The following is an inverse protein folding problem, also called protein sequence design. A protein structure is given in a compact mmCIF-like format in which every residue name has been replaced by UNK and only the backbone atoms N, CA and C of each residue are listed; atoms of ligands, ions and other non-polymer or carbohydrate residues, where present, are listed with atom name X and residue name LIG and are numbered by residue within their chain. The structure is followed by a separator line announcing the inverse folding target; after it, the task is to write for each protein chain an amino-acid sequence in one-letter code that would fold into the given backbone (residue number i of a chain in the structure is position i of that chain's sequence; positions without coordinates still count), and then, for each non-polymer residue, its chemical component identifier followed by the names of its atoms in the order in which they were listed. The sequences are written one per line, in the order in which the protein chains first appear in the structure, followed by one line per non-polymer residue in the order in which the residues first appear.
data_IF_681649225734
#
_entry.id   IF_681649225734
#
_cell.length_a   1.000
_cell.length_b   1.000
_cell.length_c   1.000
_cell.angle_alpha   90.00
_cell.angle_beta   90.00
_cell.angle_gamma   90.00
#
_symmetry.space_group_name_H-M   'P 1'
#
loop_
_entity.id
_entity.type
_entity.pdbx_description
1 polymer ?
#
# COMPACT_ATOMS: atom_id res chain seq x y z
N UNK A 1 2.00 31.87 13.60
CA UNK A 1 0.73 32.41 14.27
C UNK A 1 0.91 30.93 15.97
N UNK A 2 1.05 30.71 16.64
CA UNK A 2 1.08 29.37 18.03
C UNK A 2 -0.52 29.64 17.84
N UNK A 3 -1.13 28.02 17.17
CA UNK A 3 -2.55 27.26 17.61
C UNK A 3 -3.01 27.94 19.00
N UNK A 4 -3.49 28.75 19.21
CA UNK A 4 -4.00 29.00 20.47
C UNK A 4 -5.48 28.12 20.40
N UNK A 5 -5.03 27.15 21.07
CA UNK A 5 -6.21 25.90 21.00
C UNK A 5 -7.44 26.51 21.89
N UNK A 6 -8.22 26.68 21.03
CA UNK A 6 -10.01 27.38 21.79
C UNK A 6 -10.00 25.71 22.66
N UNK A 7 -10.90 26.37 24.23
CA UNK A 7 -11.10 26.18 25.72
C UNK A 7 -11.34 24.46 25.51
N UNK A 8 -11.03 23.49 25.44
CA UNK A 8 -11.52 22.07 25.35
C UNK A 8 -12.93 22.25 25.92
N UNK A 9 -13.43 22.00 24.72
CA UNK A 9 -15.22 21.61 24.80
C UNK A 9 -15.03 20.31 25.66
N UNK A 10 -15.82 20.58 26.79
CA UNK A 10 -16.13 19.09 27.77
C UNK A 10 -16.35 18.44 26.83
N UNK A 11 -15.81 16.96 26.59
CA UNK A 11 -16.33 15.64 26.26
C UNK A 11 -17.71 15.32 26.47
N UNK A 12 -18.63 15.23 25.43
CA UNK A 12 -20.14 14.82 25.46
C UNK A 12 -20.14 13.49 26.28
N UNK A 13 -21.12 13.68 27.62
CA UNK A 13 -21.54 12.39 28.04
C UNK A 13 -21.88 11.22 27.66
N UNK A 14 -21.86 10.29 27.64
CA UNK A 14 -22.72 8.89 27.27
C UNK A 14 -24.39 8.99 26.58
N UNK A 15 -25.02 9.82 27.91
CA UNK A 15 -26.35 10.12 27.77
C UNK A 15 -26.76 11.46 26.81
N UNK A 16 -25.71 12.11 26.37
CA UNK A 16 -26.07 13.05 25.13
C UNK A 16 -25.36 12.60 24.33
N UNK A 17 -24.60 11.42 23.97
CA UNK A 17 -24.23 10.80 22.85
C UNK A 17 -25.56 10.06 22.53
N UNK A 18 -25.74 9.35 23.02
CA UNK A 18 -27.47 8.19 23.23
C UNK A 18 -28.59 8.78 22.59
N UNK A 19 -28.45 10.27 22.91
CA UNK A 19 -29.71 10.91 22.73
C UNK A 19 -29.47 11.55 21.22
N UNK A 20 -27.95 12.19 20.50
CA UNK A 20 -27.38 12.89 19.80
C UNK A 20 -27.70 11.76 18.48
N UNK A 21 -26.58 10.32 18.91
CA UNK A 21 -26.53 9.44 18.02
C UNK A 21 -27.48 7.98 17.94
N UNK A 22 -28.40 7.98 16.93
CA UNK A 22 -29.15 6.91 16.76
C UNK A 22 -28.12 5.46 16.96
N UNK A 23 -28.69 4.53 17.84
CA UNK A 23 -27.96 3.16 18.27
C UNK A 23 -26.63 3.57 18.91
N UNK A 24 -26.51 4.99 18.97
CA UNK A 24 -25.05 4.94 20.22
C UNK A 24 -25.06 4.44 21.93
N UNK A 25 -24.54 2.83 21.85
CA UNK A 25 -24.40 2.44 22.89
C UNK A 25 -25.51 1.19 22.56
N UNK A 26 -26.23 0.93 21.74
CA UNK A 26 -26.88 -0.32 21.07
C UNK A 26 -26.18 -1.41 20.98
N UNK A 27 -24.83 -1.57 20.54
CA UNK A 27 -24.09 -2.45 20.61
C UNK A 27 -23.98 -3.60 21.82
N UNK A 28 -23.47 -4.53 21.78
CA UNK A 28 -23.44 -5.59 23.04
C UNK A 28 -23.39 -4.93 24.08
N UNK A 29 -24.34 -5.74 25.10
CA UNK A 29 -24.19 -5.38 26.81
C UNK A 29 -22.77 -5.39 26.85
N UNK A 30 -22.32 -4.55 27.78
CA UNK A 30 -20.93 -4.67 28.83
C UNK A 30 -20.28 -6.11 28.72
N UNK A 31 -21.13 -6.93 29.30
CA UNK A 31 -21.23 -8.10 29.46
C UNK A 31 -21.08 -8.89 28.58
N UNK A 32 -21.52 -8.59 27.24
CA UNK A 32 -21.45 -9.32 25.98
C UNK A 32 -20.17 -8.90 24.76
N UNK A 33 -19.37 -7.83 25.84
CA UNK A 33 -18.40 -6.89 25.07
C UNK A 33 -16.97 -7.82 25.45
N UNK A 34 -16.62 -9.00 24.11
CA UNK A 34 -15.44 -9.32 24.25
C UNK A 34 -14.52 -8.69 24.08
N UNK A 35 -13.95 -8.37 25.27
CA UNK A 35 -12.81 -7.50 25.77
C UNK A 35 -11.63 -9.00 25.32
N UNK A 36 -10.24 -7.89 24.76
CA UNK A 36 -9.34 -8.56 24.42
C UNK A 36 -8.54 -9.79 25.69
N UNK A 37 -9.15 -9.66 26.58
CA UNK A 37 -8.83 -10.47 27.64
C UNK A 37 -9.65 -11.67 27.80
N UNK A 38 -11.23 -11.45 27.36
CA UNK A 38 -11.60 -12.61 26.93
C UNK A 38 -11.66 -13.44 25.80
N UNK A 39 -10.26 -13.07 25.04
CA UNK A 39 -10.15 -14.19 24.09
C UNK A 39 -9.52 -15.44 24.11
N UNK A 40 -9.15 -15.10 25.41
CA UNK A 40 -8.38 -16.38 26.54
C UNK A 40 -9.34 -17.44 26.74
N UNK A 41 -10.53 -17.27 26.65
CA UNK A 41 -11.51 -18.34 26.64
C UNK A 41 -11.74 -18.73 25.56
N UNK A 42 -11.84 -18.32 24.36
CA UNK A 42 -11.90 -19.12 22.77
C UNK A 42 -10.62 -19.94 23.01
N UNK A 43 -11.29 -21.21 23.14
CA UNK A 43 -10.42 -22.47 23.38
C UNK A 43 -9.51 -22.39 22.66
N UNK A 44 -8.36 -23.04 22.90
CA UNK A 44 -6.80 -22.94 21.37
C UNK A 44 -6.92 -23.48 20.45
N UNK A 45 -7.09 -22.38 19.71
CA UNK A 45 -7.73 -22.59 18.19
C UNK A 45 -6.36 -23.79 17.37
N UNK A 46 -5.45 -23.68 17.95
CA UNK A 46 -4.50 -24.48 17.48
C UNK A 46 -3.15 -23.04 16.84
N UNK A 47 -4.13 -21.75 16.57
CA UNK A 47 -3.50 -20.70 15.94
C UNK A 47 -2.42 -20.07 17.06
N UNK A 48 -1.15 -20.92 16.30
CA UNK A 48 -0.29 -19.78 16.69
C UNK A 48 1.00 -19.35 15.61
N UNK A 49 1.40 -18.19 16.01
CA UNK A 49 2.53 -17.66 15.32
C UNK A 49 3.82 -17.22 15.80
N UNK A 50 4.93 -17.85 15.25
CA UNK A 50 6.48 -17.02 16.01
C UNK A 50 6.27 -15.94 15.68
N UNK A 51 6.59 -14.64 16.32
CA UNK A 51 6.99 -12.87 16.04
C UNK A 51 8.12 -13.07 15.69
N UNK A 52 7.95 -12.58 14.30
CA UNK A 52 9.62 -12.61 13.82
C UNK A 52 10.07 -11.42 15.00
N UNK A 53 11.82 -11.38 14.72
CA UNK A 53 12.52 -10.73 15.15
C UNK A 53 11.90 -8.93 14.44
N UNK A 54 12.16 -7.98 16.08
CA UNK A 54 12.30 -6.26 15.98
C UNK A 54 13.16 -6.24 14.76
N UNK A 55 12.78 -5.66 13.74
CA UNK A 55 14.02 -5.17 12.92
C UNK A 55 14.81 -3.94 13.49
N UNK A 56 16.12 -3.74 13.60
CA UNK A 56 17.05 -2.92 14.28
C UNK A 56 16.61 -1.59 13.62
N UNK A 57 17.46 -0.23 13.62
CA UNK A 57 17.36 0.97 12.55
C UNK A 57 18.77 0.68 11.73
N UNK A 58 18.47 0.39 11.03
CA UNK A 58 19.20 -0.02 9.31
C UNK A 58 18.66 0.99 8.74
N UNK A 59 20.20 1.92 8.19
CA UNK A 59 20.17 2.56 6.79
C UNK A 59 18.94 2.31 6.03
N UNK A 60 19.00 1.30 5.29
CA UNK A 60 18.51 1.24 4.31
C UNK A 60 16.39 1.52 4.71
N UNK A 61 16.21 1.87 5.95
CA UNK A 61 14.70 1.53 6.32
C UNK A 61 14.31 2.84 5.94
N UNK A 62 12.82 2.80 5.29
CA UNK A 62 12.13 4.22 4.95
C UNK A 62 11.81 4.99 6.79
N UNK A 63 11.62 6.33 6.36
CA UNK A 63 11.86 7.00 7.48
C UNK A 63 11.37 8.30 6.93
N UNK A 64 9.89 8.85 6.99
CA UNK A 64 9.25 10.02 7.07
C UNK A 64 10.28 11.26 7.70
N UNK A 65 9.87 12.13 7.16
CA UNK A 65 10.59 13.78 7.51
C UNK A 65 9.78 14.15 9.27
N UNK A 66 8.73 13.40 8.90
CA UNK A 66 7.80 14.04 10.25
C UNK A 66 7.71 13.49 11.48
N UNK A 67 8.24 11.65 11.20
CA UNK A 67 8.80 11.17 12.24
C UNK A 67 9.92 11.43 12.64
N UNK A 68 9.84 11.43 14.16
CA UNK A 68 11.33 11.38 15.38
C UNK A 68 11.57 10.01 15.14
N UNK A 69 10.99 8.85 14.79
CA UNK A 69 11.59 7.16 14.88
C UNK A 69 11.25 6.79 14.29
N UNK A 70 12.04 5.91 13.76
CA UNK A 70 11.67 4.57 12.39
C UNK A 70 10.63 3.83 13.28
N UNK A 71 9.37 3.98 12.57
CA UNK A 71 8.19 3.16 13.05
C UNK A 71 8.59 1.23 12.96
N UNK A 72 8.01 0.54 14.38
CA UNK A 72 8.24 -1.11 14.70
C UNK A 72 8.11 -1.85 13.31
N UNK A 73 8.63 -2.33 13.13
CA UNK A 73 8.49 -3.44 11.69
C UNK A 73 9.22 -4.68 12.35
N UNK A 74 8.42 -5.67 12.26
CA UNK A 74 8.83 -7.03 12.61
C UNK A 74 9.12 -7.80 11.17
N UNK A 75 9.85 -8.83 11.18
CA UNK A 75 10.34 -9.45 10.11
C UNK A 75 11.22 -9.22 9.24
N UNK A 76 10.80 -9.48 7.99
CA UNK A 76 11.72 -8.80 7.17
C UNK A 76 10.85 -7.46 5.78
N UNK A 77 11.62 -6.85 6.09
CA UNK A 77 11.03 -5.07 5.10
C UNK A 77 12.06 -5.29 4.06
N UNK A 78 11.52 -5.03 3.14
CA UNK A 78 12.35 -4.72 1.98
C UNK A 78 13.06 -3.46 1.84
N UNK A 79 14.40 -3.67 2.04
CA UNK A 79 14.85 -2.62 1.98
C UNK A 79 15.29 -1.79 0.68
N UNK A 80 15.23 -0.24 1.18
CA UNK A 80 15.18 0.38 -0.32
C UNK A 80 16.46 0.29 -1.06
N UNK A 81 16.42 -0.09 -2.11
CA UNK A 81 17.50 -0.61 -3.19
C UNK A 81 17.31 -0.43 -4.64
N UNK A 82 18.58 -0.02 -5.11
CA UNK A 82 18.29 0.35 -6.91
C UNK A 82 18.00 1.58 -6.91
N UNK A 83 17.71 1.84 -8.23
CA UNK A 83 16.79 3.07 -8.63
C UNK A 83 15.93 3.48 -7.69
N UNK A 84 14.66 2.25 -7.45
CA UNK A 84 13.29 2.34 -7.06
C UNK A 84 13.60 3.10 -5.34
N UNK A 85 14.55 2.41 -4.77
CA UNK A 85 14.97 2.55 -3.51
C UNK A 85 15.82 4.31 -3.73
N UNK A 86 16.20 4.60 -4.36
CA UNK A 86 16.85 6.29 -4.49
C UNK A 86 15.85 7.23 -4.78
N UNK A 87 14.51 6.65 -5.45
CA UNK A 87 13.63 7.38 -5.82
C UNK A 87 12.55 7.73 -4.23
N UNK A 88 12.57 6.56 -3.68
CA UNK A 88 11.59 6.35 -2.78
C UNK A 88 12.61 7.11 -1.69
N UNK A 89 13.74 7.30 -1.73
CA UNK A 89 14.35 7.82 -0.41
C UNK A 89 14.46 9.20 -0.80
N UNK A 90 14.35 9.73 -1.85
CA UNK A 90 14.03 11.28 -2.10
C UNK A 90 12.68 11.92 -1.89
N UNK A 91 11.57 11.09 -1.54
CA UNK A 91 10.07 10.76 -1.58
C UNK A 91 10.01 11.28 0.08
N UNK A 92 10.40 10.37 0.62
CA UNK A 92 11.25 10.47 2.25
C UNK A 92 11.58 11.39 3.02
N UNK A 93 12.99 11.78 2.41
CA UNK A 93 13.59 12.70 3.05
C UNK A 93 13.06 13.90 2.47
N UNK A 94 12.55 14.62 1.50
CA UNK A 94 12.24 15.69 0.85
C UNK A 94 11.09 16.07 0.89
N UNK A 95 9.75 15.85 1.09
CA UNK A 95 8.60 15.71 1.44
C UNK A 95 7.68 15.58 2.60
N UNK A 96 7.10 16.24 2.61
CA UNK A 96 6.13 15.98 3.69
C UNK A 96 4.46 14.98 3.27
N UNK A 97 4.37 14.35 4.39
CA UNK A 97 3.20 12.97 4.21
C UNK A 97 2.04 13.45 3.48
N UNK A 98 1.82 14.68 3.54
CA UNK A 98 0.48 15.27 2.90
C UNK A 98 0.81 16.14 1.57
N UNK A 99 2.28 15.96 0.90
CA UNK A 99 2.26 16.25 -0.61
C UNK A 99 1.77 15.78 -1.53
N UNK A 100 0.86 16.46 -2.13
CA UNK A 100 1.25 15.03 -3.61
C UNK A 100 2.72 14.58 -4.40
N UNK A 101 3.19 15.61 -4.52
CA UNK A 101 4.65 15.04 -5.04
C UNK A 101 4.99 13.52 -4.42
N UNK A 102 5.23 13.82 -2.94
CA UNK A 102 5.65 12.65 -2.21
C UNK A 102 4.94 11.23 -3.04
N UNK A 103 3.78 10.96 -2.91
CA UNK A 103 3.02 10.12 -3.42
C UNK A 103 3.23 9.79 -5.13
N UNK A 104 3.41 11.00 -5.49
CA UNK A 104 4.03 10.43 -7.12
C UNK A 104 5.33 9.97 -6.97
N UNK A 105 6.25 10.27 -6.06
CA UNK A 105 7.52 9.74 -6.49
C UNK A 105 7.57 8.55 -6.11
N UNK A 106 6.65 8.30 -4.82
CA UNK A 106 6.59 6.39 -4.36
C UNK A 106 5.79 6.00 -5.45
N UNK A 107 4.93 6.00 -5.99
CA UNK A 107 4.14 5.58 -7.37
C UNK A 107 5.37 5.55 -8.40
N UNK A 108 5.78 6.40 -8.69
CA UNK A 108 7.30 6.25 -9.74
C UNK A 108 7.81 4.79 -9.15
N UNK A 109 8.79 5.25 -7.74
CA UNK A 109 9.49 4.22 -7.47
C UNK A 109 8.38 2.73 -7.51
N UNK A 110 7.46 2.61 -7.30
CA UNK A 110 7.01 1.40 -7.29
C UNK A 110 6.74 0.85 -8.57
N UNK A 111 6.68 1.74 -9.78
CA UNK A 111 6.59 1.30 -10.92
C UNK A 111 7.82 1.39 -11.69
N UNK A 112 9.00 1.88 -11.27
CA UNK A 112 10.55 1.11 -11.40
C UNK A 112 10.70 0.12 -11.22
N UNK A 113 10.33 0.03 -9.73
CA UNK A 113 10.60 -1.85 -9.42
C UNK A 113 9.59 -2.60 -9.70
N UNK A 114 8.29 -2.70 -10.15
CA UNK A 114 7.35 -3.04 -11.13
C UNK A 114 8.27 -3.46 -11.90
N UNK A 115 9.11 -2.88 -13.25
CA UNK A 115 9.94 -3.25 -14.13
C UNK A 115 11.42 -4.12 -13.58
N UNK A 116 12.15 -3.81 -12.84
CA UNK A 116 12.96 -4.55 -12.73
C UNK A 116 12.63 -5.88 -12.03
N UNK A 117 11.61 -6.23 -11.44
CA UNK A 117 10.71 -7.30 -10.97
C UNK A 117 10.56 -8.28 -12.23
N UNK A 118 9.72 -7.70 -12.94
CA UNK A 118 9.19 -8.34 -14.10
C UNK A 118 10.29 -9.11 -15.10
N UNK A 119 11.54 -7.51 -15.60
CA UNK A 119 12.74 -8.19 -16.01
C UNK A 119 13.03 -9.02 -15.55
N UNK A 120 13.43 -9.62 -13.90
CA UNK A 120 14.27 -10.31 -13.13
C UNK A 120 13.53 -11.28 -13.65
N UNK A 121 12.08 -11.43 -13.33
CA UNK A 121 11.00 -12.55 -13.36
C UNK A 121 11.30 -13.67 -14.78
N UNK A 122 11.49 -12.90 -15.92
CA UNK A 122 11.79 -13.53 -16.76
C UNK A 122 13.11 -14.61 -17.31
N UNK A 123 13.66 -14.49 -16.05
CA UNK A 123 15.03 -15.51 -16.03
C UNK A 123 14.95 -16.62 -15.24
N UNK A 124 13.34 -16.59 -14.43
CA UNK A 124 13.15 -17.31 -13.24
C UNK A 124 12.69 -18.57 -13.79
N UNK A 125 11.86 -19.89 -13.27
CA UNK A 125 11.23 -20.64 -13.45
C UNK A 125 9.86 -20.84 -13.78
N UNK A 126 9.23 -19.05 -13.28
CA UNK A 126 8.00 -19.02 -13.19
C UNK A 126 8.15 -17.56 -13.46
N UNK A 127 7.96 -16.81 -14.86
CA UNK A 127 8.48 -15.99 -15.32
C UNK A 127 6.70 -14.85 -15.17
N UNK A 128 6.52 -13.85 -14.24
CA UNK A 128 5.50 -12.95 -14.58
C UNK A 128 4.56 -13.03 -15.65
N UNK A 129 3.43 -13.67 -15.53
CA UNK A 129 2.04 -13.52 -16.48
C UNK A 129 1.08 -12.76 -16.23
N UNK A 130 1.30 -11.50 -17.29
CA UNK A 130 0.10 -10.41 -17.22
C UNK A 130 -1.23 -10.70 -17.36
N UNK A 131 -1.29 -11.92 -17.83
CA UNK A 131 -2.27 -12.57 -18.84
C UNK A 131 -3.31 -13.00 -17.37
N UNK A 132 -2.52 -14.25 -16.45
CA UNK A 132 -3.19 -14.96 -15.51
C UNK A 132 -3.08 -14.35 -14.50
N UNK A 133 -2.01 -13.52 -14.33
CA UNK A 133 -1.93 -12.60 -12.70
C UNK A 133 -2.97 -11.42 -12.20
N UNK A 134 -3.36 -10.87 -13.55
CA UNK A 134 -3.19 -9.28 -13.32
C UNK A 134 -5.13 -9.46 -13.35
N UNK A 135 -5.64 -10.52 -13.54
CA UNK A 135 -6.86 -10.65 -13.24
C UNK A 135 -8.11 -10.13 -14.84
N UNK A 136 -6.93 -10.21 -15.80
CA UNK A 136 -7.56 -9.21 -17.04
C UNK A 136 -8.43 -10.28 -17.86
N UNK A 137 -8.35 -12.29 -17.47
CA UNK A 137 -9.21 -13.02 -18.11
C UNK A 137 -10.65 -12.60 -17.62
N UNK A 138 -10.68 -12.26 -16.02
CA UNK A 138 -11.91 -12.06 -15.10
C UNK A 138 -12.76 -10.63 -15.13
N UNK A 139 -11.83 -9.70 -15.67
CA UNK A 139 -12.25 -8.46 -16.72
C UNK A 139 -13.88 -8.53 -17.20
N UNK A 140 -14.11 -9.61 -18.44
CA UNK A 140 -15.25 -9.45 -19.37
C UNK A 140 -16.72 -9.93 -18.28
N UNK A 141 -16.04 -10.84 -17.49
CA UNK A 141 -17.12 -11.09 -16.24
C UNK A 141 -18.25 -10.37 -15.61
N UNK A 142 -17.21 -8.95 -15.18
CA UNK A 142 -17.38 -8.07 -14.43
C UNK A 142 -17.52 -6.95 -14.97
N UNK A 143 -18.51 -6.77 -16.22
CA UNK A 143 -19.19 -5.54 -16.44
C UNK A 143 -17.73 -4.28 -16.55
N UNK A 144 -16.87 -4.32 -17.10
CA UNK A 144 -15.70 -3.61 -17.25
C UNK A 144 -15.77 -2.47 -17.31
N UNK A 145 -17.04 -2.12 -18.26
CA UNK A 145 -17.35 -0.60 -18.83
C UNK A 145 -18.20 -0.11 -17.52
N UNK A 146 -19.33 -1.22 -16.73
CA UNK A 146 -20.01 0.06 -15.80
C UNK A 146 -18.52 -0.25 -14.65
N UNK A 147 -18.31 -0.78 -14.03
CA UNK A 147 -17.18 -0.61 -12.95
C UNK A 147 -15.87 0.32 -13.34
N UNK A 148 -15.95 0.67 -14.31
CA UNK A 148 -14.85 2.07 -14.81
C UNK A 148 -15.75 3.61 -14.89
N UNK A 149 -16.73 3.68 -15.51
CA UNK A 149 -17.75 4.07 -15.74
C UNK A 149 -19.04 4.45 -15.15
N UNK A 150 -19.56 3.38 -14.18
CA UNK A 150 -20.38 3.08 -13.32
C UNK A 150 -20.70 4.61 -12.53
N UNK A 151 -22.20 4.80 -12.18
CA UNK A 151 -22.26 5.17 -10.75
C UNK A 151 -22.37 4.81 -9.53
N UNK A 152 -21.41 5.67 -8.80
CA UNK A 152 -21.10 5.38 -7.26
C UNK A 152 -19.52 4.56 -7.34
N UNK A 153 -18.81 5.01 -8.26
CA UNK A 153 -17.09 5.10 -8.51
C UNK A 153 -16.60 6.61 -7.63
N UNK A 154 -16.14 6.72 -6.32
CA UNK A 154 -15.61 8.17 -5.53
C UNK A 154 -14.68 8.98 -6.77
N UNK A 155 -13.88 7.53 -7.17
CA UNK A 155 -12.62 8.01 -7.91
C UNK A 155 -12.35 7.79 -9.60
N UNK A 156 -13.16 8.51 -10.22
CA UNK A 156 -13.65 8.82 -11.81
C UNK A 156 -12.30 9.30 -12.66
N UNK A 157 -11.71 10.73 -11.26
CA UNK A 157 -10.81 11.91 -12.36
C UNK A 157 -9.41 10.92 -12.46
N UNK A 158 -8.81 9.66 -11.56
CA UNK A 158 -7.72 9.24 -11.73
C UNK A 158 -7.90 8.49 -12.89
N UNK A 159 -8.98 7.63 -13.60
CA UNK A 159 -9.16 6.47 -13.88
C UNK A 159 -8.14 6.67 -15.22
N UNK A 160 -7.49 7.68 -15.92
CA UNK A 160 -7.23 7.60 -17.52
C UNK A 160 -5.50 7.47 -17.10
N UNK A 161 -5.38 7.06 -15.50
CA UNK A 161 -3.79 6.59 -15.18
C UNK A 161 -3.89 5.33 -15.17
N UNK A 162 -4.69 4.76 -14.53
CA UNK A 162 -4.58 3.30 -14.41
C UNK A 162 -3.91 2.41 -15.59
N UNK A 163 -4.19 2.62 -16.63
CA UNK A 163 -3.78 1.68 -17.84
C UNK A 163 -2.22 2.08 -17.79
N UNK A 164 -2.05 3.27 -17.26
CA UNK A 164 -0.39 4.02 -17.75
C UNK A 164 0.51 3.21 -16.09
N UNK A 165 -0.37 3.35 -14.94
CA UNK A 165 0.35 2.74 -13.93
C UNK A 165 0.46 1.33 -13.93
N UNK A 166 -0.70 0.34 -14.55
CA UNK A 166 -0.59 -0.77 -14.61
C UNK A 166 -0.01 -2.02 -15.82
N UNK A 167 -0.09 -1.09 -16.98
CA UNK A 167 0.31 -1.68 -18.04
C UNK A 167 1.50 -0.81 -18.48
N UNK A 168 1.97 0.10 -18.31
CA UNK A 168 3.20 1.06 -18.28
C UNK A 168 4.69 -0.01 -18.12
N UNK A 169 4.38 -0.91 -16.75
CA UNK A 169 5.96 -0.98 -16.39
C UNK A 169 6.06 -2.50 -17.06
N UNK A 170 5.10 -3.42 -17.77
CA UNK A 170 5.03 -4.62 -18.54
C UNK A 170 5.51 -4.13 -19.83
N UNK A 171 4.53 -3.07 -20.57
CA UNK A 171 5.20 -2.60 -22.10
C UNK A 171 6.99 -2.21 -21.79
N UNK A 172 6.87 -1.01 -20.76
CA UNK A 172 8.45 -1.08 -20.75
C UNK A 172 9.21 -2.43 -20.20
N UNK A 173 9.14 -3.35 -19.69
CA UNK A 173 10.07 -4.12 -19.89
C UNK A 173 10.20 -5.16 -21.21
N UNK A 174 8.85 -5.43 -22.01
CA UNK A 174 9.09 -5.86 -23.07
C UNK A 174 10.03 -5.30 -24.04
N UNK A 175 10.09 -3.62 -24.09
CA UNK A 175 10.53 -2.66 -24.94
C UNK A 175 11.99 -2.70 -24.53
N UNK A 176 12.28 -2.74 -23.68
CA UNK A 176 13.95 -2.87 -23.14
C UNK A 176 14.47 -4.48 -23.04
N UNK A 177 13.34 -5.33 -22.99
CA UNK A 177 13.86 -6.97 -23.47
C UNK A 177 14.32 -7.21 -24.83
N UNK A 178 13.92 -6.63 -25.90
CA UNK A 178 13.35 -6.71 -27.18
C UNK A 178 14.86 -5.76 -27.62
N UNK A 179 15.09 -4.79 -26.86
CA UNK A 179 16.20 -3.57 -27.40
C UNK A 179 17.32 -4.32 -26.79
N UNK A 180 17.32 -5.26 -25.56
CA UNK A 180 18.46 -5.87 -25.17
C UNK A 180 18.87 -6.80 -26.16
N UNK A 181 18.09 -7.93 -26.50
CA UNK A 181 18.56 -9.04 -27.34
C UNK A 181 18.60 -8.58 -28.70
N UNK A 182 18.08 -7.58 -29.40
CA UNK A 182 18.81 -6.48 -30.20
C UNK A 182 20.24 -6.48 -30.53
N UNK A 183 20.53 -6.03 -29.50
CA UNK A 183 21.90 -5.05 -29.25
C UNK A 183 22.92 -6.48 -29.21
N UNK A 184 22.74 -7.38 -28.50
CA UNK A 184 23.93 -8.63 -28.28
C UNK A 184 23.72 -9.31 -29.85
N UNK A 185 22.46 -9.86 -30.60
CA UNK A 185 22.81 -10.43 -31.78
C UNK A 185 23.02 -9.72 -32.70
N UNK A 186 23.77 -8.07 -32.53
CA UNK A 186 24.37 -7.23 -33.60
C UNK A 186 25.74 -7.12 -33.17
N UNK A 187 25.77 -7.89 -32.04
CA UNK A 187 28.02 -8.08 -31.20
C UNK A 187 28.22 -9.33 -31.85
N UNK A 188 27.27 -10.05 -32.48
CA UNK A 188 28.26 -11.51 -33.26
C UNK A 188 27.47 -11.11 -34.83
#
# INVERSE_FOLDING_TARGET
MPYEGSRPVPAPTPDELRARIPGWGADLAPEHRRTWQQVDDVGDTGAHWDLPERQGPDRGRERSIEHGMLPPVWGTAQPLHGVSGAIRRVAYDRFSETKNTRWLLLVLGDRVDAVTAHARSLVTRRPDDPITQTGVLAEPRHRPLASRFGRGRIDLRHTWLDPIIVVGPWVLTVVLSVRALRRLGRRH
#
